data_IF_718379833219
#
_entry.id   IF_718379833219
#
_cell.length_a   1.000
_cell.length_b   1.000
_cell.length_c   1.000
_cell.angle_alpha   90.00
_cell.angle_beta   90.00
_cell.angle_gamma   90.00
#
_symmetry.space_group_name_H-M   'P 1'
#
loop_
_entity.id
_entity.type
_entity.pdbx_description
1 polymer ?
#
# COMPACT_ATOMS: atom_id res chain seq x y z
N UNK A 1 4.66 -34.08 7.83
CA UNK A 1 5.38 -35.10 6.70
C UNK A 1 4.23 -36.02 5.82
N UNK A 2 4.37 -35.28 4.36
CA UNK A 2 4.03 -36.30 3.66
C UNK A 2 4.40 -35.21 1.92
N UNK A 3 5.34 -35.54 1.68
CA UNK A 3 5.49 -35.22 0.41
C UNK A 3 4.66 -35.62 -0.22
N UNK A 4 4.10 -34.92 -1.42
CA UNK A 4 3.84 -35.59 -3.12
C UNK A 4 4.37 -34.34 -3.83
N UNK A 5 5.00 -35.44 -4.94
CA UNK A 5 5.76 -35.27 -6.87
C UNK A 5 5.10 -33.92 -6.87
N UNK A 6 6.44 -32.81 -7.10
CA UNK A 6 6.02 -32.12 -8.73
C UNK A 6 6.04 -32.85 -9.85
N UNK A 7 4.35 -32.94 -10.33
CA UNK A 7 4.50 -33.39 -12.05
C UNK A 7 3.71 -32.00 -12.82
N UNK A 8 4.06 -30.75 -13.32
CA UNK A 8 3.75 -30.12 -14.02
C UNK A 8 2.58 -30.28 -15.20
N UNK A 9 1.63 -29.95 -14.84
CA UNK A 9 -0.09 -30.06 -15.73
C UNK A 9 -0.53 -28.90 -16.26
N UNK A 10 -0.08 -28.29 -17.20
CA UNK A 10 -0.54 -26.83 -17.89
C UNK A 10 -2.25 -27.33 -18.23
N UNK A 11 -3.27 -26.75 -17.21
CA UNK A 11 -4.64 -27.12 -17.60
C UNK A 11 -4.91 -26.08 -16.91
N UNK A 12 -5.80 -24.77 -17.73
CA UNK A 12 -6.03 -23.90 -17.46
C UNK A 12 -6.36 -23.56 -16.04
N UNK A 13 -5.88 -23.00 -15.00
CA UNK A 13 -5.98 -22.55 -14.38
C UNK A 13 -6.58 -20.76 -13.95
N UNK A 14 -7.88 -20.68 -14.20
CA UNK A 14 -8.27 -19.29 -13.86
C UNK A 14 -7.37 -18.58 -13.04
N UNK A 15 -6.46 -17.73 -13.73
CA UNK A 15 -5.53 -17.06 -12.64
C UNK A 15 -6.57 -16.40 -11.58
N UNK A 16 -5.96 -16.42 -10.14
CA UNK A 16 -6.74 -15.87 -9.05
C UNK A 16 -6.80 -14.06 -9.45
N UNK A 17 -7.76 -13.76 -9.10
CA UNK A 17 -7.72 -12.31 -9.22
C UNK A 17 -6.75 -11.24 -8.52
N UNK A 18 -5.64 -12.25 -7.71
CA UNK A 18 -4.87 -11.85 -6.96
C UNK A 18 -3.31 -12.14 -7.64
N UNK A 19 -2.20 -11.04 -7.85
CA UNK A 19 -1.77 -11.87 -8.41
C UNK A 19 -0.43 -12.06 -7.10
N UNK A 20 -0.81 -12.57 -6.28
CA UNK A 20 0.20 -13.13 -4.66
C UNK A 20 1.54 -13.12 -5.60
N UNK A 21 1.55 -14.39 -6.19
CA UNK A 21 2.65 -14.91 -6.78
C UNK A 21 4.21 -13.68 -6.65
N UNK A 22 3.82 -12.42 -7.24
CA UNK A 22 4.90 -11.51 -7.81
C UNK A 22 4.98 -11.21 -5.91
N UNK A 23 4.55 -10.81 -5.38
CA UNK A 23 5.06 -10.74 -3.46
C UNK A 23 6.06 -11.66 -2.92
N UNK A 24 5.57 -12.79 -3.45
CA UNK A 24 6.47 -13.75 -2.68
C UNK A 24 7.31 -14.53 -4.06
N UNK A 25 7.90 -13.96 -4.99
CA UNK A 25 8.99 -14.49 -6.28
C UNK A 25 10.05 -14.46 -5.54
N UNK A 26 11.09 -15.29 -5.79
CA UNK A 26 12.46 -14.78 -5.34
C UNK A 26 13.21 -13.91 -5.59
N UNK A 27 13.06 -13.13 -7.06
CA UNK A 27 13.62 -11.68 -7.23
C UNK A 27 12.66 -10.81 -6.63
N UNK A 28 11.55 -10.55 -5.84
CA UNK A 28 10.96 -9.60 -4.84
C UNK A 28 11.67 -9.64 -3.41
N UNK A 29 11.96 -10.78 -2.91
CA UNK A 29 12.39 -11.19 -1.53
C UNK A 29 14.25 -10.54 -1.89
N UNK A 30 14.85 -11.11 -2.93
CA UNK A 30 16.07 -11.09 -2.89
C UNK A 30 15.76 -9.32 -2.89
N UNK A 31 15.28 -8.54 -3.47
CA UNK A 31 15.26 -7.03 -3.78
C UNK A 31 15.18 -5.96 -2.31
N UNK A 32 14.26 -6.74 -1.60
CA UNK A 32 13.25 -6.41 0.39
C UNK A 32 14.96 -6.81 0.77
N UNK A 33 15.48 -8.06 0.39
CA UNK A 33 16.64 -8.21 1.50
C UNK A 33 17.92 -6.86 1.16
N UNK A 34 18.10 -6.90 0.15
CA UNK A 34 19.15 -6.14 -0.59
C UNK A 34 18.66 -4.44 0.72
N UNK A 35 17.25 -4.81 0.06
CA UNK A 35 17.12 -3.24 0.87
C UNK A 35 17.51 -3.26 2.52
N UNK A 36 17.43 -4.19 3.21
CA UNK A 36 17.22 -4.46 4.41
C UNK A 36 15.34 -4.49 5.03
N UNK A 37 14.79 -4.67 3.95
CA UNK A 37 13.69 -4.77 4.49
C UNK A 37 12.54 -6.31 4.56
N UNK A 38 12.01 -6.46 5.62
CA UNK A 38 11.75 -7.72 5.84
C UNK A 38 10.25 -8.21 5.34
N UNK A 39 10.15 -9.09 4.75
CA UNK A 39 8.67 -9.20 3.96
C UNK A 39 7.71 -9.73 4.77
N UNK A 40 6.74 -8.84 5.17
CA UNK A 40 5.34 -9.38 5.50
C UNK A 40 4.41 -9.85 4.76
N UNK A 41 4.14 -11.32 4.75
CA UNK A 41 2.84 -11.52 4.11
C UNK A 41 1.90 -11.81 5.28
N UNK A 42 0.35 -11.52 5.64
CA UNK A 42 0.28 -11.99 6.99
C UNK A 42 -1.00 -13.19 6.67
N UNK A 43 -1.14 -13.23 7.11
CA UNK A 43 -1.75 -14.65 7.86
C UNK A 43 -3.20 -15.20 6.85
N UNK A 44 -3.20 -16.37 6.50
CA UNK A 44 -4.45 -16.30 5.79
C UNK A 44 -5.45 -16.21 6.62
N UNK A 45 -6.68 -15.42 6.16
CA UNK A 45 -7.75 -14.72 6.41
C UNK A 45 -7.55 -13.96 7.64
N UNK A 46 -6.45 -13.20 7.36
CA UNK A 46 -6.45 -11.96 8.26
C UNK A 46 -6.43 -10.79 7.07
N UNK A 47 -7.32 -9.97 6.85
CA UNK A 47 -7.12 -9.18 5.89
C UNK A 47 -6.66 -7.93 6.68
N UNK A 48 -6.44 -7.71 7.94
CA UNK A 48 -6.20 -6.18 8.56
C UNK A 48 -5.38 -5.40 7.75
N UNK A 49 -3.92 -6.34 7.31
CA UNK A 49 -2.75 -5.39 6.95
C UNK A 49 -2.98 -5.15 5.60
N UNK A 50 -4.28 -5.57 5.08
CA UNK A 50 -4.58 -5.18 3.62
C UNK A 50 -5.54 -4.04 3.36
N UNK A 51 -6.34 -4.20 4.52
CA UNK A 51 -8.29 -2.92 4.39
C UNK A 51 -7.29 -1.48 4.02
N UNK A 52 -6.58 -0.87 4.73
CA UNK A 52 -5.71 0.41 4.62
C UNK A 52 -5.79 0.70 3.05
N UNK A 53 -4.71 -0.08 2.27
CA UNK A 53 -4.07 -0.52 0.99
C UNK A 53 -5.33 -0.53 0.43
N UNK A 54 -6.33 -1.45 0.59
CA UNK A 54 -7.70 -1.40 -0.41
C UNK A 54 -8.92 -0.31 -0.29
N UNK A 55 -8.90 0.28 0.93
CA UNK A 55 -9.55 1.44 1.22
C UNK A 55 -9.13 2.85 0.33
N UNK A 56 -7.82 3.23 -0.15
CA UNK A 56 -6.91 3.55 -0.91
C UNK A 56 -7.09 3.25 -2.23
N UNK A 57 -6.93 2.27 -2.50
CA UNK A 57 -6.84 1.80 -3.95
C UNK A 57 -8.34 1.79 -4.20
N UNK A 58 -9.90 1.90 -3.52
CA UNK A 58 -10.83 1.50 -3.72
C UNK A 58 -11.36 3.35 -4.07
N UNK A 59 -10.61 4.09 -3.17
CA UNK A 59 -10.89 5.62 -3.15
C UNK A 59 -10.29 6.21 -4.71
N UNK A 60 -9.23 5.87 -5.06
CA UNK A 60 -8.58 6.16 -6.27
C UNK A 60 -9.15 5.68 -7.03
N UNK A 61 -10.06 4.63 -7.45
CA UNK A 61 -11.00 3.85 -8.73
C UNK A 61 -11.99 4.51 -8.74
N UNK A 62 -12.93 4.76 -7.90
CA UNK A 62 -14.11 5.67 -7.62
C UNK A 62 -13.92 6.97 -8.28
N UNK A 63 -12.48 7.90 -7.49
CA UNK A 63 -12.69 9.36 -7.72
C UNK A 63 -12.20 9.82 -9.27
N UNK A 64 -11.07 8.75 -9.50
CA UNK A 64 -10.05 8.94 -10.80
C UNK A 64 -10.72 8.22 -11.46
N UNK A 65 -10.27 6.58 -11.63
CA UNK A 65 -10.37 5.90 -12.80
C UNK A 65 -11.88 5.55 -13.17
N UNK A 66 -13.19 5.58 -12.32
CA UNK A 66 -14.21 5.28 -13.36
C UNK A 66 -14.92 6.27 -13.64
N UNK A 67 -14.48 7.91 -13.50
CA UNK A 67 -14.62 8.83 -13.63
C UNK A 67 -14.86 9.57 -15.15
N UNK A 68 -13.92 8.75 -15.91
CA UNK A 68 -13.18 9.06 -17.07
C UNK A 68 -12.88 8.08 -17.96
N UNK A 69 -12.96 8.18 -18.85
CA UNK A 69 -12.66 7.05 -20.43
C UNK A 69 -11.30 7.18 -20.74
N UNK A 70 -10.16 6.75 -20.64
CA UNK A 70 -8.86 6.83 -21.12
C UNK A 70 -8.23 6.05 -22.48
N UNK A 71 -7.85 7.14 -23.12
CA UNK A 71 -7.23 6.66 -24.08
C UNK A 71 -6.05 5.93 -24.48
N UNK A 72 -5.03 6.30 -23.44
CA UNK A 72 -3.60 6.22 -23.94
C UNK A 72 -3.15 5.36 -22.37
N UNK A 73 -2.48 4.82 -22.02
CA UNK A 73 -1.60 5.03 -20.69
C UNK A 73 -1.17 5.44 -19.73
N UNK A 74 -0.14 6.72 -21.26
CA UNK A 74 0.18 7.80 -20.39
C UNK A 74 -1.01 8.95 -19.72
N UNK A 75 -1.84 8.77 -20.37
CA UNK A 75 -2.77 9.59 -19.39
C UNK A 75 -3.55 9.29 -18.33
N UNK A 76 -3.56 8.19 -18.20
CA UNK A 76 -3.70 7.43 -16.83
C UNK A 76 -2.41 8.07 -15.86
N UNK A 77 -1.11 7.87 -16.20
CA UNK A 77 -0.02 7.60 -15.37
C UNK A 77 -0.40 8.90 -15.15
N UNK A 78 -0.34 10.36 -16.04
CA UNK A 78 -0.22 11.24 -15.77
C UNK A 78 -1.43 11.87 -14.32
N UNK A 79 -2.70 11.27 -14.71
CA UNK A 79 -3.46 11.48 -14.26
C UNK A 79 -3.39 10.73 -12.60
N UNK A 80 -2.53 10.07 -12.93
CA UNK A 80 -2.37 9.37 -11.35
C UNK A 80 -1.45 9.73 -10.53
N UNK A 81 -0.65 10.85 -11.31
CA UNK A 81 0.39 11.29 -10.22
C UNK A 81 -0.09 12.76 -10.01
N UNK A 82 -0.96 13.41 -10.81
CA UNK A 82 -1.90 14.52 -10.00
C UNK A 82 -2.96 14.20 -9.07
N UNK A 83 -3.66 13.24 -9.08
CA UNK A 83 -4.17 12.25 -8.16
C UNK A 83 -3.51 12.29 -6.79
N UNK A 84 -2.85 11.59 -6.87
CA UNK A 84 -1.54 11.03 -5.95
C UNK A 84 -0.94 12.48 -4.88
N UNK A 85 -0.83 13.49 -6.00
CA UNK A 85 -0.14 14.92 -5.35
C UNK A 85 -1.39 15.70 -4.59
N UNK A 86 -2.16 15.51 -5.47
CA UNK A 86 -3.76 16.22 -4.42
C UNK A 86 -3.94 15.56 -3.54
N UNK A 87 -4.12 14.07 -3.35
CA UNK A 87 -4.36 12.96 -2.25
C UNK A 87 -3.65 13.49 -0.89
N UNK A 88 -2.16 13.67 -1.48
CA UNK A 88 -1.41 13.81 -0.10
C UNK A 88 -0.90 15.57 0.54
N UNK A 89 -1.33 16.09 -0.31
CA UNK A 89 -0.54 17.41 -0.17
C UNK A 89 -2.00 18.98 0.48
N UNK A 90 -2.93 18.14 -0.45
CA UNK A 90 -4.52 19.40 -0.22
C UNK A 90 -5.38 18.85 -0.27
N UNK A 91 -5.81 17.35 0.20
CA UNK A 91 -6.69 16.85 0.44
C UNK A 91 -6.96 16.83 1.87
N UNK A 92 -8.61 17.49 2.78
CA UNK A 92 -7.97 17.47 4.11
C UNK A 92 -9.27 16.60 4.28
N UNK A 93 -8.65 16.20 5.35
CA UNK A 93 -9.20 14.72 6.23
C UNK A 93 -9.74 14.85 7.67
N UNK A 94 -11.26 14.52 7.39
CA UNK A 94 -12.00 14.97 8.71
C UNK A 94 -11.21 13.93 10.20
N UNK A 95 -10.50 12.88 9.76
CA UNK A 95 -10.00 12.01 11.14
C UNK A 95 -8.57 12.75 10.71
N UNK A 96 -8.01 13.32 10.22
CA UNK A 96 -7.11 13.57 10.36
C UNK A 96 -6.78 15.48 11.31
N UNK A 97 -8.15 15.82 11.26
CA UNK A 97 -8.57 17.19 11.78
C UNK A 97 -8.20 18.27 11.10
N UNK A 98 -8.81 18.04 9.61
CA UNK A 98 -9.01 18.64 8.55
C UNK A 98 -8.01 18.96 7.85
N UNK A 99 -6.69 18.39 8.28
CA UNK A 99 -4.85 18.59 7.66
C UNK A 99 -4.75 17.83 6.60
N UNK A 100 -4.11 17.87 5.52
CA UNK A 100 -3.79 17.25 4.17
C UNK A 100 -3.10 16.55 5.36
N UNK A 101 -2.84 14.40 4.23
CA UNK A 101 -2.08 13.89 4.77
C UNK A 101 -0.79 14.15 4.72
N UNK A 102 0.42 14.62 4.00
CA UNK A 102 1.24 14.68 4.51
C UNK A 102 2.18 15.67 5.28
N UNK A 103 1.05 16.92 5.77
CA UNK A 103 0.79 17.43 7.51
C UNK A 103 0.92 16.32 8.54
N UNK A 104 -0.03 15.82 8.42
CA UNK A 104 -0.05 14.64 9.35
C UNK A 104 0.56 13.98 9.89
N UNK A 105 1.26 12.91 8.55
CA UNK A 105 2.88 13.14 7.94
C UNK A 105 3.91 13.58 9.15
N UNK A 106 4.23 14.89 8.89
CA UNK A 106 5.08 15.32 9.24
C UNK A 106 5.02 15.81 10.53
N UNK A 107 3.42 16.20 10.97
CA UNK A 107 3.64 16.19 12.55
C UNK A 107 3.44 15.06 13.07
N UNK A 108 3.82 14.23 12.97
CA UNK A 108 3.51 12.79 14.18
C UNK A 108 5.21 12.57 13.77
N UNK A 109 6.17 12.77 12.90
CA UNK A 109 7.74 13.01 12.81
C UNK A 109 8.31 13.77 13.77
N UNK A 110 7.48 14.99 13.99
CA UNK A 110 7.73 16.02 14.83
C UNK A 110 7.43 15.53 16.32
N UNK A 111 6.65 14.94 16.46
CA UNK A 111 6.07 14.41 17.80
C UNK A 111 6.89 13.51 18.60
N UNK A 112 7.36 12.43 17.68
CA UNK A 112 8.65 11.70 17.75
C UNK A 112 9.91 11.58 18.43
N UNK A 113 10.10 13.06 17.40
CA UNK A 113 11.59 13.97 17.63
C UNK A 113 11.57 14.13 19.28
N UNK A 114 10.09 14.78 19.83
CA UNK A 114 10.66 15.77 20.52
C UNK A 114 10.60 14.68 21.69
N UNK A 115 12.00 15.36 22.69
CA UNK A 115 12.25 14.56 23.72
C UNK A 115 11.09 14.31 24.82
N UNK A 116 10.64 12.99 25.58
CA UNK A 116 9.95 12.79 26.92
C UNK A 116 10.37 13.81 27.82
N UNK A 117 9.36 14.97 28.22
CA UNK A 117 10.32 16.07 28.92
C UNK A 117 9.81 14.75 30.46
N UNK A 118 11.07 14.07 31.41
CA UNK A 118 11.13 14.22 32.47
C UNK A 118 10.20 14.50 33.11
N UNK A 119 8.98 14.26 34.30
CA UNK A 119 8.69 15.28 34.96
C UNK A 119 9.50 15.62 36.06
N UNK A 120 9.93 16.55 36.11
CA UNK A 120 10.78 16.81 37.39
C UNK A 120 10.11 16.10 38.48
N UNK A 121 10.92 15.46 39.43
CA UNK A 121 10.37 15.18 40.78
C UNK A 121 10.69 16.25 42.09
N UNK A 122 9.70 16.72 42.26
CA UNK A 122 9.75 17.67 43.59
C UNK A 122 9.09 16.97 44.55
#
# INVERSE_FOLDING_TARGET
MFLCHFTLSISGVLRRPVESAQYVSIRYSERLAEAGIEPSVGSRGDSYDNALAETINGLYKAELIHRCTWKTRESVELATLEWVAWFNHHRLMEPLGYIPPAEAEANYYRQLETPVAEPALT
#
